data_IF_117535970701
#
_entry.id   IF_117535970701
#
_cell.length_a   1.000
_cell.length_b   1.000
_cell.length_c   1.000
_cell.angle_alpha   90.00
_cell.angle_beta   90.00
_cell.angle_gamma   90.00
#
_symmetry.space_group_name_H-M   'P 1'
#
loop_
_entity.id
_entity.type
_entity.pdbx_description
1 polymer ?
#
# COMPACT_ATOMS: atom_id res chain seq x y z
N UNK A 1 17.00 17.06 11.58
CA UNK A 1 16.30 16.32 12.50
C UNK A 1 16.80 15.14 12.90
N UNK A 2 16.98 14.77 14.25
CA UNK A 2 18.00 14.12 15.69
C UNK A 2 16.77 12.75 14.76
N UNK A 3 18.00 11.92 14.52
CA UNK A 3 17.42 10.26 14.41
C UNK A 3 17.06 10.08 15.53
N UNK A 4 16.04 9.45 15.33
CA UNK A 4 15.36 8.92 17.41
C UNK A 4 15.95 7.45 16.65
N UNK A 5 16.44 7.04 17.98
CA UNK A 5 17.02 5.68 18.08
C UNK A 5 15.68 4.85 18.41
N UNK A 6 16.38 3.69 18.23
CA UNK A 6 15.01 2.10 18.23
C UNK A 6 15.63 1.40 19.22
N UNK A 7 15.00 1.75 20.46
CA UNK A 7 15.36 1.18 21.41
C UNK A 7 14.71 0.14 21.95
N UNK A 8 13.71 -0.82 21.84
CA UNK A 8 12.44 -1.85 21.85
C UNK A 8 13.48 -2.78 22.59
N UNK A 9 13.35 -3.41 23.52
CA UNK A 9 13.82 -4.67 24.04
C UNK A 9 13.44 -5.71 23.83
N UNK A 10 11.87 -5.39 23.39
CA UNK A 10 11.48 -7.28 22.60
C UNK A 10 10.52 -6.42 21.69
N UNK A 11 11.35 -7.00 20.65
CA UNK A 11 10.35 -6.74 18.76
C UNK A 11 10.09 -8.14 18.50
N UNK A 12 8.71 -7.79 18.21
CA UNK A 12 7.88 -8.16 17.49
C UNK A 12 7.67 -7.85 15.57
N UNK A 13 7.99 -9.23 14.82
CA UNK A 13 8.23 -8.99 13.75
C UNK A 13 7.15 -9.55 12.78
N UNK A 14 5.96 -9.36 11.97
CA UNK A 14 5.74 -9.62 10.87
C UNK A 14 5.62 -9.65 9.76
N UNK A 15 6.09 -10.59 9.00
CA UNK A 15 6.18 -10.93 7.45
C UNK A 15 5.48 -12.21 6.52
N UNK A 16 5.39 -11.58 5.15
CA UNK A 16 4.81 -12.48 4.74
C UNK A 16 4.69 -13.96 4.58
N UNK A 17 6.39 -13.80 3.99
CA UNK A 17 7.32 -14.91 3.26
C UNK A 17 8.20 -15.10 3.91
N UNK A 18 9.09 -16.28 3.78
CA UNK A 18 10.61 -16.44 4.22
C UNK A 18 11.56 -15.61 2.84
N UNK A 19 12.26 -14.76 3.42
CA UNK A 19 12.80 -13.76 2.14
C UNK A 19 12.92 -12.35 3.13
N UNK A 20 11.68 -12.23 3.25
CA UNK A 20 11.15 -10.66 3.16
C UNK A 20 11.99 -10.22 4.62
N UNK A 21 11.84 -10.86 5.48
CA UNK A 21 12.81 -10.67 6.86
C UNK A 21 14.05 -10.14 6.28
N UNK A 22 14.82 -10.70 5.95
CA UNK A 22 16.53 -10.33 5.79
C UNK A 22 16.02 -9.51 4.34
N UNK A 23 15.42 -9.08 3.64
CA UNK A 23 15.28 -8.25 2.61
C UNK A 23 15.09 -6.67 3.06
N UNK A 24 14.13 -6.36 4.20
CA UNK A 24 13.26 -5.30 4.72
C UNK A 24 13.56 -5.20 5.94
N UNK A 25 14.20 -6.13 6.89
CA UNK A 25 14.22 -5.89 8.33
C UNK A 25 15.48 -6.42 8.99
N UNK A 26 16.22 -7.16 7.88
CA UNK A 26 17.85 -7.82 8.13
C UNK A 26 18.74 -6.84 9.27
N UNK A 27 18.66 -5.52 8.82
CA UNK A 27 19.77 -4.39 9.42
C UNK A 27 18.98 -4.34 10.95
N UNK A 28 17.64 -4.33 10.66
CA UNK A 28 16.40 -3.96 11.92
C UNK A 28 17.10 -5.27 12.66
N UNK A 29 16.84 -6.39 12.59
CA UNK A 29 17.36 -7.95 13.51
C UNK A 29 18.89 -7.62 13.86
N UNK A 30 19.13 -7.42 13.00
CA UNK A 30 21.15 -7.46 13.69
C UNK A 30 21.58 -6.63 14.67
N UNK A 31 20.60 -5.17 14.39
CA UNK A 31 20.85 -4.41 15.10
C UNK A 31 20.57 -4.80 16.59
N UNK A 32 19.11 -5.23 16.85
CA UNK A 32 17.99 -5.73 18.06
C UNK A 32 19.19 -6.28 18.25
N UNK A 33 19.58 -7.63 17.94
CA UNK A 33 20.43 -8.71 18.60
C UNK A 33 21.63 -8.56 18.65
N UNK A 34 22.75 -7.60 17.96
CA UNK A 34 23.74 -6.72 18.77
C UNK A 34 23.49 -5.76 20.45
N UNK A 35 22.62 -5.63 19.94
CA UNK A 35 21.93 -4.79 20.97
C UNK A 35 21.43 -5.75 22.65
N UNK A 36 21.25 -6.62 22.22
CA UNK A 36 20.31 -7.68 23.07
C UNK A 36 19.60 -7.31 23.45
N UNK A 37 18.66 -6.74 22.58
CA UNK A 37 17.30 -7.35 22.34
C UNK A 37 16.85 -8.62 22.15
N UNK A 38 15.75 -8.72 22.60
CA UNK A 38 14.81 -9.96 21.94
C UNK A 38 13.82 -10.05 20.72
N UNK A 39 14.12 -10.47 19.71
CA UNK A 39 13.65 -11.00 18.68
C UNK A 39 12.81 -11.88 18.17
N UNK A 40 11.29 -11.97 18.01
CA UNK A 40 10.32 -12.85 17.63
C UNK A 40 10.01 -12.46 16.10
N UNK A 41 10.47 -12.81 15.05
CA UNK A 41 9.76 -13.05 13.90
C UNK A 41 8.61 -14.06 13.59
N UNK A 42 7.57 -13.87 12.87
CA UNK A 42 6.60 -14.16 12.57
C UNK A 42 5.90 -14.43 11.04
N UNK A 43 6.31 -15.42 10.65
CA UNK A 43 6.28 -15.57 8.84
C UNK A 43 4.95 -16.08 8.90
N UNK A 44 3.85 -15.59 7.91
CA UNK A 44 2.55 -16.11 7.34
C UNK A 44 2.20 -17.45 6.74
N UNK A 45 3.17 -17.23 5.56
CA UNK A 45 3.35 -17.98 4.52
C UNK A 45 4.53 -18.87 4.95
N UNK A 46 4.70 -19.98 3.71
CA UNK A 46 6.22 -20.75 3.48
C UNK A 46 6.27 -19.93 2.38
N UNK A 47 5.96 -19.13 1.46
CA UNK A 47 6.34 -18.90 0.10
C UNK A 47 6.62 -19.89 -0.99
N UNK A 48 5.19 -20.50 -1.15
CA UNK A 48 4.75 -21.75 -1.87
C UNK A 48 4.95 -21.22 -3.45
N UNK A 49 4.63 -19.95 -3.16
CA UNK A 49 4.44 -19.58 -4.84
C UNK A 49 6.01 -18.49 -5.33
N UNK A 50 7.02 -19.06 -4.82
CA UNK A 50 8.46 -18.00 -5.11
C UNK A 50 8.86 -18.80 -6.64
N UNK A 51 9.31 -17.80 -7.02
CA UNK A 51 9.95 -18.23 -8.34
C UNK A 51 11.31 -18.40 -8.37
N UNK A 52 12.17 -20.07 -8.54
CA UNK A 52 13.07 -20.12 -7.79
C UNK A 52 14.36 -19.29 -9.19
N UNK A 53 15.73 -18.96 -8.80
CA UNK A 53 16.62 -18.39 -9.32
C UNK A 53 17.64 -19.45 -9.86
N UNK A 54 18.01 -20.38 -8.96
CA UNK A 54 18.63 -21.27 -9.63
C UNK A 54 18.05 -22.22 -10.30
N UNK A 55 18.54 -22.70 -11.13
CA UNK A 55 17.94 -23.88 -12.46
C UNK A 55 17.55 -24.78 -11.67
N UNK A 56 18.97 -25.29 -11.07
CA UNK A 56 18.42 -26.44 -10.10
C UNK A 56 17.26 -26.92 -8.91
N UNK A 57 16.84 -26.08 -9.17
CA UNK A 57 15.70 -25.62 -7.75
C UNK A 57 14.43 -25.05 -8.44
N UNK A 58 14.40 -24.98 -9.92
CA UNK A 58 13.27 -24.78 -10.52
C UNK A 58 11.96 -26.03 -10.75
N UNK A 59 12.28 -27.36 -10.72
CA UNK A 59 11.85 -28.17 -10.52
C UNK A 59 10.49 -27.97 -9.28
N UNK A 60 10.37 -27.21 -8.17
CA UNK A 60 10.02 -27.29 -7.09
C UNK A 60 8.73 -26.08 -6.99
N UNK A 61 9.03 -25.27 -8.74
CA UNK A 61 7.44 -24.27 -8.76
C UNK A 61 6.66 -25.25 -9.14
N UNK A 62 7.06 -26.58 -9.29
CA UNK A 62 5.66 -27.56 -9.78
C UNK A 62 4.74 -27.75 -8.77
N UNK A 63 5.69 -27.87 -7.51
CA UNK A 63 4.94 -28.80 -6.66
C UNK A 63 5.21 -27.58 -5.17
N UNK A 64 4.25 -26.87 -4.81
CA UNK A 64 4.15 -25.79 -3.95
C UNK A 64 4.61 -26.10 -2.27
N UNK A 65 4.39 -27.58 -2.11
CA UNK A 65 4.71 -27.94 -0.79
C UNK A 65 5.99 -28.23 -0.49
N UNK A 66 6.72 -28.55 -1.86
CA UNK A 66 8.23 -28.91 -1.93
C UNK A 66 8.85 -27.43 -1.74
N UNK A 67 8.63 -26.62 -2.27
CA UNK A 67 9.02 -25.03 -2.48
C UNK A 67 8.54 -24.52 -1.24
N UNK A 68 7.41 -24.60 -0.23
CA UNK A 68 7.28 -24.18 1.09
C UNK A 68 8.37 -24.85 1.98
N UNK A 69 8.76 -26.25 1.83
CA UNK A 69 9.49 -27.10 3.08
C UNK A 69 11.02 -26.37 2.93
N UNK A 70 11.35 -26.49 1.46
CA UNK A 70 12.47 -26.06 0.94
C UNK A 70 12.58 -24.60 1.58
N UNK A 71 12.04 -23.57 1.53
CA UNK A 71 12.08 -21.82 1.72
C UNK A 71 12.14 -22.06 3.26
N UNK A 72 11.24 -22.94 3.83
CA UNK A 72 10.90 -23.04 5.08
C UNK A 72 12.83 -23.47 5.97
N UNK A 73 13.40 -24.31 5.46
CA UNK A 73 14.80 -24.29 5.82
C UNK A 73 15.69 -23.00 5.35
N UNK A 74 15.66 -22.21 4.54
CA UNK A 74 16.03 -21.26 4.27
C UNK A 74 15.96 -20.13 5.12
N UNK A 75 14.82 -20.16 5.74
CA UNK A 75 14.33 -18.86 6.70
C UNK A 75 15.06 -19.64 8.01
N UNK A 76 15.29 -21.12 8.46
CA UNK A 76 15.86 -21.40 9.72
C UNK A 76 17.43 -20.88 9.38
N UNK A 77 18.16 -21.01 8.09
CA UNK A 77 19.29 -20.46 8.29
C UNK A 77 20.11 -19.19 8.32
N UNK A 78 18.74 -18.18 7.55
CA UNK A 78 18.78 -17.30 7.77
C UNK A 78 18.62 -16.49 8.83
N UNK A 79 17.55 -17.22 10.01
CA UNK A 79 17.98 -16.53 11.45
C UNK A 79 18.97 -16.81 11.86
N UNK A 80 19.76 -17.98 12.09
CA UNK A 80 20.77 -18.62 12.23
C UNK A 80 21.92 -17.70 12.31
N UNK A 81 21.94 -16.90 11.19
CA UNK A 81 22.78 -16.22 10.42
C UNK A 81 22.26 -14.43 11.20
N UNK A 82 21.22 -14.32 11.63
CA UNK A 82 20.86 -13.11 12.45
C UNK A 82 21.22 -13.00 13.81
N UNK A 83 21.15 -14.12 14.32
CA UNK A 83 21.38 -14.33 15.35
C UNK A 83 19.88 -14.28 16.39
N UNK A 84 18.84 -14.54 15.43
CA UNK A 84 17.53 -14.46 15.84
C UNK A 84 16.86 -15.64 16.06
N UNK A 85 16.65 -16.18 17.69
CA UNK A 85 16.17 -17.52 18.61
C UNK A 85 14.93 -17.83 18.26
N UNK A 86 14.29 -16.47 18.10
CA UNK A 86 12.49 -17.03 18.23
C UNK A 86 11.66 -16.69 17.10
N UNK A 87 11.29 -17.69 16.05
CA UNK A 87 10.80 -17.78 14.70
C UNK A 87 9.70 -18.55 14.95
N UNK A 88 8.67 -18.35 14.29
CA UNK A 88 7.62 -18.84 14.14
C UNK A 88 6.53 -18.65 12.68
N UNK A 89 6.15 -19.48 11.85
CA UNK A 89 5.47 -19.59 10.72
C UNK A 89 3.99 -19.41 11.80
N UNK A 90 3.07 -18.91 10.80
CA UNK A 90 1.59 -18.53 10.87
C UNK A 90 0.98 -20.00 11.43
N UNK A 91 0.44 -20.53 12.97
CA UNK A 91 0.89 -21.97 13.54
C UNK A 91 -0.43 -22.90 13.57
N UNK A 92 -1.90 -22.59 13.31
CA UNK A 92 -3.01 -23.58 13.03
C UNK A 92 -3.64 -23.77 11.59
N UNK A 93 -2.90 -22.83 10.97
CA UNK A 93 -3.86 -22.73 9.66
C UNK A 93 -2.48 -22.47 8.97
N UNK A 94 -2.33 -23.38 8.41
CA UNK A 94 -1.30 -23.39 6.93
C UNK A 94 -1.64 -22.47 5.94
N UNK A 95 -1.30 -21.03 5.58
CA UNK A 95 -1.48 -19.86 5.14
C UNK A 95 -0.90 -20.53 3.63
N UNK A 96 -1.41 -19.98 2.84
CA UNK A 96 -0.54 -20.49 1.49
C UNK A 96 -0.31 -18.90 0.92
N UNK A 97 0.73 -18.77 0.06
CA UNK A 97 1.77 -17.60 -0.23
C UNK A 97 0.50 -17.49 -1.65
N UNK A 98 0.00 -16.50 -1.70
CA UNK A 98 -1.11 -16.20 -3.15
C UNK A 98 -0.30 -15.41 -3.90
N UNK A 99 0.78 -15.76 -3.88
CA UNK A 99 1.92 -15.17 -5.58
C UNK A 99 1.07 -14.31 -5.89
N UNK A 100 1.96 -13.63 -6.93
CA UNK A 100 1.43 -12.35 -7.75
C UNK A 100 1.21 -12.23 -8.70
N UNK A 101 0.38 -11.36 -9.38
CA UNK A 101 0.03 -11.37 -10.84
C UNK A 101 0.78 -10.11 -11.20
N UNK A 102 1.39 -9.80 -12.61
CA UNK A 102 1.49 -7.94 -13.11
C UNK A 102 0.31 -8.07 -13.92
N UNK A 103 -0.43 -7.09 -13.14
CA UNK A 103 -1.81 -6.14 -14.21
C UNK A 103 -0.87 -5.47 -14.99
N UNK A 104 -2.14 -4.65 -15.92
CA UNK A 104 -1.88 -3.75 -17.10
C UNK A 104 -1.44 -2.81 -16.10
N UNK A 105 -0.28 -2.13 -16.95
CA UNK A 105 0.53 -1.02 -16.70
C UNK A 105 1.86 -1.50 -15.88
N UNK A 106 2.13 -2.79 -15.68
CA UNK A 106 2.93 -3.43 -14.34
C UNK A 106 3.04 -3.16 -12.89
N UNK A 107 1.70 -3.06 -12.61
CA UNK A 107 1.14 -3.10 -11.07
C UNK A 107 0.81 -4.14 -10.65
N UNK A 108 1.59 -4.55 -9.40
CA UNK A 108 1.58 -5.95 -8.80
C UNK A 108 0.11 -5.91 -8.17
N UNK A 109 -0.79 -6.87 -8.43
CA UNK A 109 -2.10 -6.97 -8.31
C UNK A 109 -2.13 -8.68 -7.64
N UNK A 110 -3.78 -9.10 -7.24
CA UNK A 110 -4.01 -9.95 -6.93
C UNK A 110 -4.29 -11.19 -7.49
N UNK A 111 -3.93 -12.21 -7.88
CA UNK A 111 -4.15 -13.31 -8.85
C UNK A 111 -5.84 -13.64 -8.94
N UNK A 112 -6.26 -13.93 -10.16
CA UNK A 112 -7.90 -14.16 -10.73
C UNK A 112 -8.43 -15.47 -9.98
N UNK A 113 -7.46 -15.95 -9.92
CA UNK A 113 -7.89 -17.94 -9.06
C UNK A 113 -7.26 -17.67 -7.76
N UNK A 114 -7.61 -17.19 -6.30
CA UNK A 114 -7.22 -17.93 -5.08
C UNK A 114 -7.62 -18.75 -4.90
N UNK A 115 -6.27 -19.78 -4.10
CA UNK A 115 -7.15 -20.92 -3.54
C UNK A 115 -7.77 -20.27 -1.93
N UNK A 116 -8.18 -20.90 -1.56
CA UNK A 116 -9.74 -20.76 -0.23
C UNK A 116 -8.55 -20.01 0.91
N UNK A 117 -7.20 -21.53 0.91
CA UNK A 117 -6.19 -20.88 2.22
C UNK A 117 -5.04 -19.64 1.70
N UNK A 118 -5.08 -19.46 0.75
CA UNK A 118 -4.22 -18.35 0.31
C UNK A 118 -4.27 -17.24 1.04
N UNK A 119 -3.40 -16.58 1.45
CA UNK A 119 -3.56 -15.41 2.69
C UNK A 119 -3.81 -14.34 2.67
N UNK A 120 -3.97 -13.53 1.03
CA UNK A 120 -4.84 -12.81 0.34
C UNK A 120 -6.65 -13.74 0.36
N UNK A 121 -7.10 -14.65 0.38
CA UNK A 121 -8.23 -14.55 0.50
C UNK A 121 -8.94 -15.03 2.29
N UNK A 122 -7.94 -15.34 3.00
CA UNK A 122 -8.61 -15.57 4.14
C UNK A 122 -8.96 -13.96 4.65
N UNK A 123 -9.66 -14.28 5.62
CA UNK A 123 -10.31 -13.12 5.99
C UNK A 123 -9.30 -12.51 7.42
N UNK A 124 -9.28 -11.02 7.75
CA UNK A 124 -8.34 -10.41 7.77
C UNK A 124 -8.93 -10.64 9.35
N UNK A 125 -9.90 -10.80 9.97
CA UNK A 125 -9.62 -11.14 11.77
C UNK A 125 -9.00 -12.91 12.06
N UNK A 126 -9.26 -13.63 10.66
CA UNK A 126 -8.65 -14.83 11.40
C UNK A 126 -6.62 -15.08 11.59
N UNK A 127 -6.31 -14.23 10.48
CA UNK A 127 -5.28 -13.92 10.45
C UNK A 127 -4.66 -13.03 11.72
N UNK A 128 -5.48 -12.28 11.88
CA UNK A 128 -5.41 -10.57 13.05
C UNK A 128 -5.10 -12.03 14.52
N UNK A 129 -6.34 -12.89 14.28
CA UNK A 129 -6.22 -13.33 15.60
C UNK A 129 -4.89 -14.79 15.79
N UNK A 130 -4.32 -15.29 14.94
CA UNK A 130 -3.54 -15.93 14.95
C UNK A 130 -2.00 -14.85 15.48
N UNK A 131 -2.00 -13.68 15.12
CA UNK A 131 -0.95 -12.42 15.14
C UNK A 131 -1.05 -12.21 16.31
N UNK A 132 -2.48 -11.92 16.98
CA UNK A 132 -2.52 -11.90 18.37
C UNK A 132 -2.13 -12.49 19.34
N UNK A 133 -2.32 -13.78 19.23
CA UNK A 133 -1.99 -15.04 20.03
C UNK A 133 -0.52 -15.40 20.33
N UNK A 134 -0.43 -14.91 19.21
CA UNK A 134 1.99 -14.96 19.31
C UNK A 134 1.97 -13.58 19.85
N UNK A 135 1.77 -12.79 20.06
CA UNK A 135 1.79 -11.16 20.69
C UNK A 135 1.53 -11.31 21.68
N UNK A 136 0.39 -12.06 22.44
CA UNK A 136 0.27 -12.10 23.62
C UNK A 136 1.43 -13.01 24.57
N UNK A 137 1.81 -14.07 23.67
CA UNK A 137 2.55 -15.28 24.71
C UNK A 137 3.81 -14.03 24.57
N UNK A 138 4.31 -13.66 23.63
CA UNK A 138 5.94 -13.01 23.34
C UNK A 138 5.86 -11.57 24.31
N UNK A 139 4.67 -10.50 24.13
CA UNK A 139 4.38 -9.49 25.47
C UNK A 139 5.37 -8.76 24.28
N UNK A 140 5.56 -7.97 23.52
CA UNK A 140 6.55 -6.79 22.50
C UNK A 140 6.37 -5.78 23.58
N UNK A 141 7.49 -5.11 23.24
CA UNK A 141 7.61 -3.62 23.18
C UNK A 141 7.30 -2.79 21.44
N UNK A 142 7.35 -3.22 21.07
CA UNK A 142 7.43 -2.80 19.24
C UNK A 142 6.98 -3.81 18.84
N UNK A 143 5.98 -3.61 17.54
CA UNK A 143 5.62 -4.43 16.29
C UNK A 143 5.91 -3.72 15.57
N UNK A 144 6.92 -4.57 14.24
CA UNK A 144 7.40 -4.22 12.89
C UNK A 144 6.02 -4.81 12.01
N UNK A 145 6.17 -4.46 10.97
CA UNK A 145 5.15 -5.00 9.71
C UNK A 145 5.52 -4.02 8.00
N UNK A 146 4.94 -4.37 7.13
CA UNK A 146 5.02 -3.65 5.45
C UNK A 146 4.06 -2.18 6.41
N UNK A 147 4.30 -1.48 5.17
CA UNK A 147 3.35 -0.31 5.27
C UNK A 147 2.02 -0.88 4.65
N UNK A 148 0.87 0.70 4.99
CA UNK A 148 -0.89 -0.17 4.10
C UNK A 148 -0.65 -0.23 2.69
N UNK A 149 0.69 -0.16 1.83
CA UNK A 149 0.61 -0.19 0.27
C UNK A 149 0.92 -2.06 0.30
N UNK A 150 1.63 -2.42 1.23
CA UNK A 150 2.36 -3.70 1.07
C UNK A 150 3.64 -4.05 0.68
N UNK A 151 4.45 -2.42 0.46
CA UNK A 151 5.62 -2.11 0.02
C UNK A 151 5.51 -1.62 -1.46
N UNK A 152 6.34 -3.15 -2.14
CA UNK A 152 5.93 -2.40 -3.89
C UNK A 152 4.33 -3.45 -4.52
N UNK A 153 3.43 -3.45 -3.04
CA UNK A 153 2.04 -3.70 -3.65
C UNK A 153 1.94 -5.61 -3.74
N UNK A 154 2.16 -6.40 -3.41
CA UNK A 154 2.10 -6.98 -2.98
C UNK A 154 0.73 -7.75 -2.02
N UNK A 155 -0.38 -8.68 -2.43
CA UNK A 155 -1.29 -8.56 -1.45
C UNK A 155 -0.98 -9.36 -0.81
N UNK A 156 -0.23 -10.32 -0.11
CA UNK A 156 0.06 -10.54 0.93
C UNK A 156 0.83 -9.83 2.34
N UNK A 157 1.52 -9.08 1.74
CA UNK A 157 1.94 -7.18 1.99
C UNK A 157 1.14 -6.91 2.91
N UNK A 158 0.48 -6.43 1.95
CA UNK A 158 -1.12 -5.59 2.14
C UNK A 158 -2.57 -6.51 3.56
N UNK A 159 -2.41 -7.49 3.06
CA UNK A 159 -2.96 -8.83 4.10
C UNK A 159 -2.11 -8.46 5.94
N UNK A 160 -1.04 -8.80 5.79
CA UNK A 160 0.28 -9.21 6.66
C UNK A 160 -0.14 -7.72 7.86
N UNK A 161 -0.09 -6.43 6.57
CA UNK A 161 -0.06 -5.21 7.28
C UNK A 161 -1.74 -4.94 8.03
N UNK A 162 -2.45 -5.43 7.71
CA UNK A 162 -4.15 -4.83 7.52
C UNK A 162 -4.23 -6.27 9.14
N UNK A 163 -3.94 -6.69 8.97
CA UNK A 163 -4.00 -8.32 10.29
C UNK A 163 -3.25 -7.78 11.08
N UNK A 164 -1.86 -7.44 10.95
CA UNK A 164 -0.80 -6.88 12.28
C UNK A 164 -1.70 -5.93 12.86
N UNK A 165 -2.42 -4.58 11.80
CA UNK A 165 -3.14 -3.54 12.52
C UNK A 165 -3.77 -3.91 13.61
N UNK A 166 -4.79 -4.64 13.04
CA UNK A 166 -6.08 -5.57 13.70
C UNK A 166 -5.88 -5.75 14.96
N UNK A 167 -4.67 -6.75 15.36
CA UNK A 167 -4.29 -7.25 16.13
C UNK A 167 -3.61 -6.79 17.11
N UNK A 168 -3.16 -5.40 16.73
CA UNK A 168 -2.41 -4.35 17.75
C UNK A 168 -3.18 -3.54 18.25
N UNK A 169 -4.71 -3.65 17.39
CA UNK A 169 -5.79 -2.50 18.25
C UNK A 169 -6.10 -3.36 18.96
N UNK A 170 -6.55 -4.95 19.21
CA UNK A 170 -6.90 -5.63 20.23
C UNK A 170 -5.88 -5.69 21.18
N UNK A 171 -4.83 -6.02 21.45
CA UNK A 171 -3.80 -5.79 21.84
C UNK A 171 -3.71 -4.98 23.05
N UNK A 172 -3.80 -3.86 22.31
CA UNK A 172 -3.77 -2.70 22.86
C UNK A 172 -4.78 -1.89 23.52
N UNK A 173 -6.30 -2.65 23.45
CA UNK A 173 -7.25 -2.67 23.98
C UNK A 173 -7.10 -3.38 25.86
N UNK A 174 -6.68 -4.29 25.48
CA UNK A 174 -7.04 -5.89 26.22
C UNK A 174 -5.65 -6.02 27.45
N UNK A 175 -4.55 -5.12 26.82
CA UNK A 175 -3.09 -5.44 27.89
C UNK A 175 -3.41 -4.38 28.98
N UNK A 176 -3.31 -4.62 30.01
CA UNK A 176 -2.73 -3.26 31.30
C UNK A 176 -0.95 -2.95 31.24
N UNK A 177 -1.24 -1.46 31.08
CA UNK A 177 0.56 -1.22 31.76
C UNK A 177 0.94 -0.49 29.64
N UNK A 178 2.08 -0.63 29.51
CA UNK A 178 2.84 0.06 28.73
C UNK A 178 2.45 -0.45 27.49
N UNK A 179 2.02 -0.38 26.54
CA UNK A 179 1.54 -0.65 24.88
C UNK A 179 2.42 -0.52 24.28
N UNK A 180 2.92 -1.87 23.43
CA UNK A 180 3.49 -1.71 22.20
C UNK A 180 3.17 -0.46 21.19
N UNK A 181 4.95 0.06 20.76
CA UNK A 181 4.30 0.72 19.58
C UNK A 181 4.15 0.08 18.16
N UNK A 182 3.78 0.89 17.50
CA UNK A 182 3.46 -0.08 16.23
C UNK A 182 4.29 0.91 14.86
N UNK A 183 4.90 0.07 14.08
CA UNK A 183 5.97 0.32 13.18
C UNK A 183 5.84 -0.17 11.87
N UNK A 184 5.90 0.31 10.69
CA UNK A 184 5.89 0.14 9.25
C UNK A 184 7.29 0.31 8.73
N UNK A 185 7.54 -0.87 8.14
CA UNK A 185 8.41 -0.25 6.81
C UNK A 185 8.42 0.61 5.67
N UNK A 186 9.27 1.66 5.84
CA UNK A 186 8.93 3.00 4.85
C UNK A 186 9.92 2.81 3.49
N UNK A 187 9.17 3.14 2.40
CA UNK A 187 10.06 3.34 1.07
C UNK A 187 10.94 4.16 1.13
N UNK A 188 11.61 3.98 0.22
CA UNK A 188 13.12 4.88 -0.12
C UNK A 188 12.44 6.33 -0.74
N UNK A 189 12.76 7.62 -0.28
CA UNK A 189 11.83 8.54 -0.61
C UNK A 189 10.29 9.07 0.62
N UNK A 190 10.18 7.90 1.27
CA UNK A 190 9.35 8.24 2.39
C UNK A 190 9.57 9.01 3.53
N UNK A 191 8.89 8.95 4.39
CA UNK A 191 9.04 10.15 5.78
C UNK A 191 9.23 8.87 6.61
N UNK A 192 10.46 8.70 6.81
CA UNK A 192 10.94 7.50 7.95
C UNK A 192 11.24 8.56 9.06
N UNK A 193 11.19 7.59 10.39
CA UNK A 193 11.30 8.30 11.98
C UNK A 193 12.83 7.85 12.11
N UNK A 194 13.11 6.43 11.93
CA UNK A 194 14.32 5.99 12.22
C UNK A 194 15.07 4.92 10.82
N UNK A 195 16.05 5.21 10.86
CA UNK A 195 17.40 4.68 9.27
C UNK A 195 17.99 3.85 10.04
N UNK A 196 18.37 2.75 10.25
CA UNK A 196 18.96 1.68 10.54
C UNK A 196 19.66 1.21 9.46
N UNK A 197 21.28 0.92 9.55
CA UNK A 197 22.42 0.55 8.51
C UNK A 197 23.37 0.47 9.68
N UNK A 198 24.60 -0.20 9.19
CA UNK A 198 25.97 -0.22 9.37
C UNK A 198 26.52 -1.37 8.64
N UNK A 199 27.97 -1.53 8.92
CA UNK A 199 28.76 -2.47 8.60
C UNK A 199 28.52 -3.34 9.03
N UNK A 200 28.36 -3.61 10.19
CA UNK A 200 28.21 -4.96 10.62
C UNK A 200 27.03 -5.76 10.88
N UNK A 201 26.21 -4.53 10.96
CA UNK A 201 24.62 -5.09 10.56
C UNK A 201 24.41 -5.50 8.99
N UNK A 202 24.92 -4.90 8.38
CA UNK A 202 25.10 -5.43 6.61
C UNK A 202 26.04 -6.67 6.34
N UNK A 203 26.91 -6.86 7.49
CA UNK A 203 27.62 -8.47 7.45
C UNK A 203 26.10 -9.67 7.49
N UNK A 204 25.91 -9.33 8.57
CA UNK A 204 25.03 -10.54 8.84
C UNK A 204 23.34 -10.20 7.97
N UNK A 205 23.36 -9.30 7.64
CA UNK A 205 21.91 -9.20 6.64
C UNK A 205 22.63 -9.74 5.29
N UNK A 206 23.61 -10.09 4.64
CA UNK A 206 24.48 -10.45 3.89
C UNK A 206 24.58 -12.12 4.12
N UNK A 207 24.80 -12.89 5.04
CA UNK A 207 24.75 -13.83 5.44
C UNK A 207 23.69 -14.64 5.45
N UNK A 208 22.21 -13.42 6.25
CA UNK A 208 21.33 -14.18 6.35
C UNK A 208 20.25 -13.78 4.59
N UNK A 209 20.83 -13.24 3.54
CA UNK A 209 20.45 -12.87 2.33
C UNK A 209 20.52 -14.65 1.99
N UNK A 210 22.09 -14.74 1.71
CA UNK A 210 22.84 -15.88 1.28
C UNK A 210 22.44 -17.37 1.29
N UNK A 211 21.68 -17.17 2.69
CA UNK A 211 20.63 -18.75 3.47
C UNK A 211 19.42 -18.44 2.38
N UNK A 212 18.65 -17.25 1.72
CA UNK A 212 17.69 -17.28 0.78
C UNK A 212 18.27 -17.74 -0.59
N UNK A 213 19.08 -18.90 -1.28
CA UNK A 213 19.47 -18.72 -2.43
C UNK A 213 18.76 -19.11 -3.23
N UNK A 214 17.09 -19.71 -3.17
CA UNK A 214 15.90 -20.22 -3.88
C UNK A 214 15.48 -18.40 -4.28
N UNK A 215 15.39 -17.58 -3.92
CA UNK A 215 14.91 -16.40 -4.04
C UNK A 215 15.74 -14.92 -4.07
N UNK A 216 17.00 -15.26 -3.65
CA UNK A 216 18.21 -13.62 -3.92
C UNK A 216 18.82 -14.38 -4.54
N UNK A 217 19.72 -13.05 -5.71
CA UNK A 217 20.95 -13.48 -6.51
C UNK A 217 21.92 -12.57 -5.61
N UNK A 218 23.38 -12.94 -4.92
CA UNK A 218 24.11 -12.49 -4.24
C UNK A 218 24.86 -12.26 -5.58
N UNK A 219 25.74 -11.07 -5.37
CA UNK A 219 26.91 -10.37 -6.07
C UNK A 219 27.83 -10.18 -4.96
N UNK A 220 29.15 -9.62 -5.45
CA UNK A 220 30.15 -9.28 -4.43
C UNK A 220 29.66 -8.12 -3.29
N UNK A 221 29.47 -7.02 -3.87
CA UNK A 221 28.88 -5.82 -2.69
C UNK A 221 27.37 -5.53 -3.03
N UNK A 222 26.34 -6.44 -3.63
CA UNK A 222 24.90 -6.34 -3.89
C UNK A 222 24.21 -7.61 -4.05
N UNK A 223 23.20 -7.15 -4.05
CA UNK A 223 21.77 -8.51 -3.97
C UNK A 223 20.91 -7.84 -5.11
N UNK A 224 20.48 -9.05 -5.58
CA UNK A 224 19.34 -8.93 -6.65
C UNK A 224 18.02 -9.72 -6.49
N UNK A 225 16.66 -9.33 -6.10
CA UNK A 225 15.60 -10.44 -6.33
C UNK A 225 14.56 -10.43 -7.38
N UNK A 226 13.62 -10.94 -7.31
CA UNK A 226 12.83 -11.11 -9.03
C UNK A 226 12.89 -10.22 -9.89
N UNK A 227 12.53 -8.78 -9.53
CA UNK A 227 12.76 -7.44 -10.35
C UNK A 227 14.01 -7.38 -10.99
N UNK A 228 15.13 -7.86 -10.40
CA UNK A 228 16.18 -7.90 -11.21
C UNK A 228 17.05 -6.29 -10.72
N UNK A 229 16.64 -5.76 -9.74
CA UNK A 229 16.85 -4.61 -9.14
C UNK A 229 17.44 -5.28 -8.21
N UNK A 230 19.45 -3.79 -7.82
CA UNK A 230 20.26 -4.46 -7.50
C UNK A 230 20.22 -3.34 -6.27
N UNK A 231 20.26 -4.11 -5.35
CA UNK A 231 20.41 -3.14 -3.61
C UNK A 231 21.87 -3.84 -2.96
N UNK A 232 22.62 -2.37 -2.34
CA UNK A 232 23.82 -2.52 -1.47
C UNK A 232 23.48 -3.35 -0.14
N UNK A 233 23.90 -4.49 -0.15
CA UNK A 233 24.41 -4.59 1.58
C UNK A 233 24.03 -3.73 2.58
N UNK A 234 24.36 -2.69 2.16
CA UNK A 234 24.58 -1.41 2.88
C UNK A 234 23.39 -0.35 3.25
N UNK A 235 22.65 -0.68 2.15
CA UNK A 235 21.85 0.15 2.32
C UNK A 235 21.01 0.41 3.42
N UNK A 236 20.54 1.19 3.68
CA UNK A 236 20.12 1.30 5.45
C UNK A 236 18.14 1.21 5.01
N UNK A 237 17.78 0.37 6.23
CA UNK A 237 16.25 0.08 6.66
C UNK A 237 15.63 1.41 7.13
N UNK A 238 14.42 1.56 6.96
CA UNK A 238 13.44 2.76 7.10
C UNK A 238 12.20 2.06 7.84
N UNK A 239 12.06 2.74 9.23
CA UNK A 239 10.83 2.41 10.05
C UNK A 239 10.40 3.90 10.29
N UNK A 240 8.92 3.92 10.33
CA UNK A 240 8.44 5.05 10.29
C UNK A 240 6.99 4.34 11.49
N UNK A 241 7.14 4.94 12.69
CA UNK A 241 6.32 5.12 13.48
C UNK A 241 4.88 5.08 13.33
N UNK A 242 3.85 4.41 13.56
CA UNK A 242 2.63 4.58 12.78
C UNK A 242 1.20 4.44 13.71
N UNK A 243 -0.21 4.87 13.39
CA UNK A 243 -0.98 4.36 14.37
C UNK A 243 -1.72 3.23 13.58
N UNK A 244 -2.04 1.81 15.29
CA UNK A 244 -2.94 0.81 14.28
C UNK A 244 -4.33 1.05 14.28
N UNK A 245 -4.60 2.18 14.73
CA UNK A 245 -6.36 2.71 14.90
C UNK A 245 -6.18 3.05 13.16
N UNK A 246 -5.38 3.20 12.02
CA UNK A 246 -5.94 3.20 10.59
C UNK A 246 -6.17 2.04 10.28
N UNK A 247 -7.80 2.20 9.66
CA UNK A 247 -8.56 1.64 8.68
C UNK A 247 -8.51 1.89 7.28
N UNK A 248 -7.46 1.10 6.63
CA UNK A 248 -7.13 1.59 5.13
C UNK A 248 -8.68 1.78 4.21
N UNK A 249 -9.30 0.75 4.53
CA UNK A 249 -10.74 0.88 3.91
C UNK A 249 -11.83 1.95 4.14
N UNK A 250 -11.72 2.29 5.10
CA UNK A 250 -12.20 3.63 5.81
C UNK A 250 -12.10 5.06 5.05
N UNK A 251 -11.23 4.66 4.53
CA UNK A 251 -10.39 6.26 3.64
C UNK A 251 -10.63 6.40 2.41
N UNK A 252 -11.00 5.37 1.54
CA UNK A 252 -11.56 5.34 -0.04
C UNK A 252 -13.07 5.79 0.23
N UNK A 253 -13.71 5.20 1.51
CA UNK A 253 -15.05 5.10 1.77
C UNK A 253 -15.75 6.61 1.97
N UNK A 254 -14.80 6.75 3.03
CA UNK A 254 -15.18 8.59 3.25
C UNK A 254 -14.51 9.54 2.14
N UNK A 255 -13.54 9.33 1.76
CA UNK A 255 -13.21 10.61 0.55
C UNK A 255 -14.25 10.17 -0.63
N UNK A 256 -14.90 9.03 -1.10
CA UNK A 256 -15.90 8.93 -1.94
C UNK A 256 -17.27 9.69 -1.45
N UNK A 257 -17.43 9.87 -0.03
CA UNK A 257 -18.58 9.92 0.61
C UNK A 257 -18.68 12.18 0.10
N UNK A 258 -16.94 12.64 0.45
CA UNK A 258 -17.18 13.99 0.15
C UNK A 258 -17.17 14.40 -1.62
N UNK A 259 -17.15 13.27 -2.71
CA UNK A 259 -17.27 13.62 -4.27
C UNK A 259 -18.88 14.43 -4.07
N UNK A 260 -19.79 13.57 -3.27
CA UNK A 260 -21.57 13.58 -3.79
C UNK A 260 -21.78 15.19 -3.57
N UNK A 261 -21.32 15.52 -2.15
CA UNK A 261 -21.86 16.91 -1.56
C UNK A 261 -20.99 18.31 -2.62
N UNK A 262 -19.70 17.56 -2.89
CA UNK A 262 -19.37 18.57 -3.67
C UNK A 262 -19.28 18.37 -5.33
N UNK A 263 -20.07 17.33 -5.83
CA UNK A 263 -20.85 17.48 -7.06
C UNK A 263 -22.07 18.56 -6.97
N UNK A 264 -22.64 18.18 -6.17
CA UNK A 264 -24.31 19.04 -5.56
C UNK A 264 -23.65 20.74 -6.55
N UNK A 265 -22.69 20.61 -5.41
CA UNK A 265 -22.52 22.40 -4.99
C UNK A 265 -21.50 22.62 -6.63
N UNK A 266 -20.91 21.78 -7.30
CA UNK A 266 -20.79 22.08 -8.36
C UNK A 266 -21.18 21.88 -9.84
N UNK A 267 -21.85 21.15 -9.72
CA UNK A 267 -23.36 21.37 -10.94
C UNK A 267 -24.00 22.99 -10.57
N UNK A 268 -24.73 22.97 -9.32
CA UNK A 268 -25.05 24.43 -9.05
C UNK A 268 -24.85 25.55 -9.31
N UNK A 269 -23.01 25.96 -8.79
CA UNK A 269 -22.22 26.89 -9.23
C UNK A 269 -22.04 26.43 -11.03
N UNK A 270 -21.90 25.53 -11.50
CA UNK A 270 -21.62 25.64 -13.01
C UNK A 270 -23.05 26.39 -13.84
N UNK A 271 -23.73 25.48 -13.21
CA UNK A 271 -25.52 26.25 -14.09
C UNK A 271 -25.51 27.93 -13.57
N UNK A 272 -24.64 27.81 -12.34
CA UNK A 272 -24.77 29.88 -12.31
C UNK A 272 -24.15 30.23 -12.88
N UNK A 273 -22.95 30.19 -12.64
CA UNK A 273 -21.84 30.77 -13.65
C UNK A 273 -21.90 30.58 -15.10
N UNK A 274 -22.80 29.67 -15.69
CA UNK A 274 -22.98 29.82 -17.18
C UNK A 274 -24.33 30.84 -17.75
N UNK A 275 -25.36 30.32 -16.70
CA UNK A 275 -26.55 31.55 -16.74
C UNK A 275 -25.75 33.13 -16.92
N UNK A 276 -24.87 33.25 -15.46
CA UNK A 276 -24.81 34.84 -15.71
C UNK A 276 -24.11 35.44 -16.74
N UNK A 277 -23.10 34.61 -17.47
CA UNK A 277 -22.32 35.53 -18.29
C UNK A 277 -23.20 35.24 -19.76
N UNK A 278 -23.91 34.17 -19.70
CA UNK A 278 -24.95 34.26 -20.73
C UNK A 278 -25.84 35.31 -21.20
N UNK A 279 -26.45 35.95 -19.71
CA UNK A 279 -27.05 36.86 -19.51
C UNK A 279 -26.68 38.21 -19.89
N UNK A 280 -25.30 38.37 -19.98
CA UNK A 280 -24.64 39.65 -20.75
C UNK A 280 -24.21 39.71 -21.93
N UNK A 281 -23.78 38.45 -22.33
CA UNK A 281 -23.29 38.23 -23.77
C UNK A 281 -23.87 37.07 -24.30
N UNK A 282 -25.12 36.52 -24.86
CA UNK A 282 -25.62 35.36 -25.39
C UNK A 282 -24.25 34.82 -26.53
N UNK A 283 -24.12 35.51 -26.71
CA UNK A 283 -22.19 35.09 -28.00
C UNK A 283 -21.17 34.74 -27.06
N UNK A 284 -21.29 34.43 -26.16
CA UNK A 284 -19.65 34.19 -24.89
C UNK A 284 -19.86 32.95 -25.04
N UNK A 285 -18.72 32.18 -24.99
CA UNK A 285 -18.87 31.00 -24.03
C UNK A 285 -17.83 30.74 -23.39
N UNK A 286 -17.51 32.00 -22.54
CA UNK A 286 -16.21 32.21 -21.41
C UNK A 286 -17.15 31.62 -20.23
N UNK A 287 -18.32 31.61 -19.74
CA UNK A 287 -18.92 30.90 -18.49
C UNK A 287 -18.58 29.19 -18.68
N UNK A 288 -19.31 28.92 -19.76
CA UNK A 288 -19.23 27.61 -20.10
C UNK A 288 -17.51 27.18 -19.76
N UNK A 289 -16.63 27.97 -20.66
CA UNK A 289 -15.17 27.01 -20.49
C UNK A 289 -15.16 27.57 -19.00
N UNK A 290 -15.37 28.49 -18.30
CA UNK A 290 -15.07 28.66 -16.52
C UNK A 290 -15.48 27.36 -15.70
N UNK A 291 -16.60 27.24 -16.47
CA UNK A 291 -17.69 25.86 -15.87
C UNK A 291 -16.62 24.23 -15.92
N UNK A 292 -16.45 24.18 -16.81
CA UNK A 292 -15.66 23.15 -17.14
C UNK A 292 -14.63 23.24 -16.77
N UNK A 293 -13.85 23.90 -16.69
CA UNK A 293 -12.47 23.97 -16.30
C UNK A 293 -12.51 23.79 -14.50
N UNK A 294 -13.41 24.57 -14.07
CA UNK A 294 -13.25 24.43 -12.67
C UNK A 294 -13.76 22.59 -12.51
N UNK A 295 -14.44 22.07 -13.12
CA UNK A 295 -15.27 20.52 -13.21
C UNK A 295 -14.04 19.66 -13.41
N UNK A 296 -13.12 20.16 -14.10
CA UNK A 296 -12.09 19.16 -14.60
C UNK A 296 -10.69 19.72 -13.74
N UNK A 297 -10.66 20.30 -12.95
CA UNK A 297 -9.46 21.00 -12.06
C UNK A 297 -10.21 20.00 -10.60
N UNK A 298 -11.26 20.38 -10.43
CA UNK A 298 -11.74 19.16 -9.34
C UNK A 298 -12.03 18.13 -9.49
N UNK A 299 -12.14 16.98 -10.91
CA UNK A 299 -12.33 15.85 -11.50
C UNK A 299 -10.59 15.43 -11.18
N UNK A 300 -9.89 15.76 -11.65
CA UNK A 300 -8.62 15.94 -11.37
C UNK A 300 -8.01 15.87 -10.26
N UNK A 301 -8.30 16.61 -8.94
CA UNK A 301 -8.03 16.90 -7.98
C UNK A 301 -8.36 15.82 -7.05
N UNK A 302 -9.55 15.33 -7.51
CA UNK A 302 -9.85 14.10 -6.38
C UNK A 302 -9.06 12.69 -7.03
N UNK A 303 -9.07 13.34 -8.01
CA UNK A 303 -7.91 11.68 -8.68
C UNK A 303 -6.54 11.60 -8.53
N UNK A 304 -6.10 12.11 -8.22
CA UNK A 304 -4.81 12.43 -7.63
C UNK A 304 -4.55 12.90 -6.66
N UNK A 305 -5.79 13.56 -5.67
CA UNK A 305 -5.78 13.11 -4.02
C UNK A 305 -5.84 11.53 -3.46
N UNK A 306 -4.69 10.60 -4.00
CA UNK A 306 -4.48 9.35 -3.66
C UNK A 306 -5.56 8.25 -3.71
N UNK A 307 -6.30 8.42 -5.07
CA UNK A 307 -6.90 7.54 -5.43
C UNK A 307 -8.30 6.91 -5.31
N UNK A 308 -9.32 7.42 -5.22
CA UNK A 308 -10.26 6.82 -5.10
C UNK A 308 -11.30 7.14 -6.24
N UNK A 309 -11.44 6.13 -7.14
CA UNK A 309 -12.12 6.13 -8.29
C UNK A 309 -13.90 6.59 -8.25
N UNK A 310 -13.77 6.17 -6.88
CA UNK A 310 -15.15 6.24 -6.13
C UNK A 310 -15.89 7.66 -5.92
N UNK A 311 -15.00 8.59 -5.24
CA UNK A 311 -15.09 9.72 -5.20
C UNK A 311 -15.56 10.63 -6.26
N UNK A 312 -15.15 10.38 -8.01
CA UNK A 312 -15.13 10.76 -8.86
C UNK A 312 -16.65 10.74 -9.81
N UNK A 313 -16.80 8.83 -9.22
CA UNK A 313 -18.49 8.55 -9.60
C UNK A 313 -19.28 8.93 -8.97
N UNK A 314 -19.00 9.19 -7.21
CA UNK A 314 -20.27 10.12 -6.55
C UNK A 314 -20.29 11.77 -7.06
N UNK A 315 -18.94 12.29 -7.38
CA UNK A 315 -19.33 13.64 -8.08
C UNK A 315 -19.83 13.27 -9.06
N UNK A 316 -19.76 13.09 -9.74
CA UNK A 316 -20.39 13.09 -11.27
C UNK A 316 -22.05 12.68 -10.63
N UNK A 317 -22.25 11.45 -9.70
CA UNK A 317 -23.67 11.86 -9.50
C UNK A 317 -24.15 12.42 -8.68
N UNK A 318 -23.40 13.34 -7.81
CA UNK A 318 -23.58 14.69 -7.06
C UNK A 318 -24.18 15.45 -8.01
N UNK A 319 -23.13 16.03 -8.91
CA UNK A 319 -23.79 16.69 -10.22
C UNK A 319 -25.01 16.49 -11.67
N UNK A 320 -25.21 15.21 -11.55
CA UNK A 320 -26.49 15.04 -12.51
C UNK A 320 -27.92 15.25 -11.75
N UNK A 321 -27.68 14.56 -10.22
CA UNK A 321 -28.59 15.26 -9.15
C UNK A 321 -28.97 16.77 -9.24
N UNK A 322 -28.03 17.17 -8.84
CA UNK A 322 -28.35 18.73 -9.09
C UNK A 322 -28.82 19.17 -10.60
N UNK A 323 -28.57 19.23 -11.54
CA UNK A 323 -29.07 19.08 -12.86
C UNK A 323 -30.33 19.04 -13.14
N UNK A 324 -30.30 17.68 -12.43
CA UNK A 324 -31.92 17.03 -12.79
C UNK A 324 -32.79 18.16 -11.57
N UNK A 325 -32.52 18.42 -10.67
CA UNK A 325 -33.48 19.01 -9.75
C UNK A 325 -33.26 20.68 -10.38
N UNK A 326 -32.61 21.21 -10.56
CA UNK A 326 -32.43 22.64 -11.36
C UNK A 326 -33.14 22.51 -12.52
N UNK A 327 -33.09 21.42 -13.65
CA UNK A 327 -34.31 21.30 -14.85
C UNK A 327 -35.60 20.92 -14.89
N UNK A 328 -35.91 20.61 -13.21
CA UNK A 328 -37.54 19.93 -13.01
C UNK A 328 -38.41 21.30 -12.10
N UNK A 329 -37.42 22.29 -12.00
CA UNK A 329 -37.85 23.51 -10.87
C UNK A 329 -38.39 24.65 -11.58
N UNK A 330 -40.16 24.72 -12.17
CA UNK A 330 -40.43 25.75 -12.69
C UNK A 330 -40.33 26.88 -12.40
N UNK A 331 -39.89 27.10 -11.07
CA UNK A 331 -39.59 28.48 -10.23
C UNK A 331 -37.67 29.06 -10.52
N UNK A 332 -37.33 27.72 -11.40
CA UNK A 332 -35.77 28.13 -11.80
C UNK A 332 -35.68 28.11 -13.49
N UNK A 333 -36.28 27.93 -14.32
CA UNK A 333 -36.65 27.99 -15.49
C UNK A 333 -35.57 28.82 -16.30
N UNK A 334 -34.78 29.98 -15.82
CA UNK A 334 -33.86 30.28 -16.18
C UNK A 334 -32.48 29.63 -15.63
N UNK A 335 -31.93 28.88 -14.97
CA UNK A 335 -31.22 28.40 -14.77
C UNK A 335 -30.50 27.58 -15.26
N UNK A 336 -31.09 27.03 -16.36
CA UNK A 336 -30.12 25.52 -17.19
C UNK A 336 -31.26 25.66 -18.35
N UNK A 337 -30.62 26.64 -18.93
CA UNK A 337 -31.87 26.75 -20.51
C UNK A 337 -31.27 25.69 -21.36
N UNK A 338 -32.37 25.44 -21.78
CA UNK A 338 -32.52 23.98 -23.05
C UNK A 338 -32.07 25.05 -24.55
N UNK A 339 -30.46 25.89 -24.07
CA UNK A 339 -29.81 26.28 -25.58
C UNK A 339 -28.53 25.31 -25.15
N UNK A 340 -27.82 26.21 -26.72
CA UNK A 340 -26.55 25.38 -26.77
C UNK A 340 -25.95 25.20 -26.19
N UNK A 341 -25.11 26.42 -24.98
CA UNK A 341 -24.43 26.19 -23.81
C UNK A 341 -25.02 25.36 -22.53
N UNK A 342 -25.57 25.36 -22.06
CA UNK A 342 -26.38 24.23 -21.33
C UNK A 342 -26.17 22.54 -21.35
N UNK A 343 -26.93 22.54 -22.66
CA UNK A 343 -26.51 21.11 -23.12
C UNK A 343 -25.22 20.73 -23.15
N UNK A 344 -24.03 21.84 -23.55
CA UNK A 344 -23.14 21.61 -23.37
C UNK A 344 -22.42 21.12 -22.41
N UNK A 345 -22.95 22.36 -21.46
CA UNK A 345 -21.84 22.27 -20.27
C UNK A 345 -22.43 20.69 -19.36
N UNK A 346 -23.36 20.30 -19.62
CA UNK A 346 -23.97 19.04 -19.48
C UNK A 346 -23.52 17.92 -19.74
N UNK A 347 -23.33 17.57 -21.25
CA UNK A 347 -22.77 16.84 -21.95
C UNK A 347 -20.65 16.76 -21.57
N UNK A 348 -20.47 17.79 -21.77
CA UNK A 348 -18.75 17.77 -21.58
C UNK A 348 -18.16 17.83 -19.93
N UNK A 349 -18.90 18.51 -19.09
CA UNK A 349 -18.64 17.65 -17.57
C UNK A 349 -19.18 16.33 -17.13
N UNK A 350 -20.29 15.89 -17.74
CA UNK A 350 -19.79 14.45 -17.71
C UNK A 350 -18.94 13.76 -18.05
N UNK A 351 -18.58 14.04 -19.60
CA UNK A 351 -17.30 13.35 -20.55
C UNK A 351 -16.14 13.45 -19.32
N UNK A 352 -15.81 15.29 -19.11
CA UNK A 352 -14.77 15.12 -18.14
C UNK A 352 -14.55 14.08 -16.57
N UNK A 353 -15.72 14.14 -16.13
CA UNK A 353 -15.50 12.84 -14.86
C UNK A 353 -16.03 11.65 -15.46
N UNK A 354 -15.87 11.13 -16.69
CA UNK A 354 -15.97 9.66 -17.57
C UNK A 354 -14.40 9.66 -17.51
N UNK A 355 -13.17 10.76 -18.01
CA UNK A 355 -12.10 10.77 -18.59
C UNK A 355 -11.20 10.27 -17.37
N UNK A 356 -11.59 11.45 -16.20
CA UNK A 356 -10.98 11.84 -15.02
C UNK A 356 -11.09 10.14 -14.64
N UNK A 357 -12.18 9.57 -14.25
CA UNK A 357 -12.20 8.30 -13.59
C UNK A 357 -11.97 7.28 -14.40
N UNK A 358 -11.12 7.51 -15.64
CA UNK A 358 -10.73 6.11 -16.59
C UNK A 358 -9.19 6.15 -16.36
N UNK A 359 -9.00 7.76 -16.85
CA UNK A 359 -7.31 7.87 -16.48
C UNK A 359 -6.22 7.33 -15.51
N UNK A 360 -5.40 6.41 -15.98
CA UNK A 360 -4.26 6.08 -14.91
C UNK A 360 -3.85 7.35 -14.29
N UNK A 361 -3.74 6.58 -13.09
CA UNK A 361 -2.86 7.92 -12.00
C UNK A 361 -1.30 8.38 -12.01
N UNK A 362 -1.09 10.17 -13.08
CA UNK A 362 -0.04 10.26 -13.21
C UNK A 362 1.15 10.27 -11.48
N UNK A 363 1.78 9.43 -11.30
CA UNK A 363 2.70 9.65 -10.48
C UNK A 363 4.01 10.39 -11.01
N UNK A 364 3.51 11.51 -10.39
CA UNK A 364 4.20 12.83 -10.54
C UNK A 364 5.65 12.40 -9.95
N UNK A 365 5.58 11.66 -8.82
CA UNK A 365 7.15 11.50 -8.23
C UNK A 365 8.45 10.43 -9.63
N UNK A 366 7.56 9.74 -9.84
CA UNK A 366 8.06 8.52 -10.84
C UNK A 366 8.69 10.01 -12.73
N UNK A 367 7.65 10.32 -12.94
CA UNK A 367 7.88 11.82 -13.67
C UNK A 367 8.62 12.73 -13.50
N UNK A 368 9.19 13.05 -11.96
CA UNK A 368 10.36 13.99 -11.46
C UNK A 368 11.56 13.17 -11.71
N UNK A 369 11.37 11.80 -11.58
CA UNK A 369 12.46 10.80 -11.68
C UNK A 369 13.04 10.78 -12.36
N UNK A 370 12.09 10.53 -13.53
CA UNK A 370 12.65 10.57 -15.11
C UNK A 370 13.11 11.83 -16.15
N UNK A 371 12.86 12.50 -15.55
CA UNK A 371 12.82 14.07 -15.86
C UNK A 371 14.57 14.53 -15.79
N UNK A 372 14.91 14.16 -14.35
CA UNK A 372 15.83 14.09 -13.83
C UNK A 372 17.35 13.22 -14.30
N UNK A 373 16.66 12.17 -14.90
CA UNK A 373 17.54 11.42 -15.43
C UNK A 373 17.72 11.46 -17.03
N UNK A 374 16.96 12.49 -17.82
CA UNK A 374 17.36 12.57 -19.10
C UNK A 374 18.44 13.97 -19.28
N UNK A 375 18.31 14.72 -17.93
CA UNK A 375 19.11 15.60 -17.84
C UNK A 375 20.73 15.82 -17.30
N UNK A 376 20.98 14.27 -17.12
CA UNK A 376 22.30 13.70 -16.85
C UNK A 376 23.25 12.67 -17.84
#
# INVERSE_FOLDING_TARGET
>A
MAKQSFNAKRIFLVHAHPDDESLQTGHVMADAVLRGAEVFLFTLTRGERGKAKLEELKSLEANPSAMGAFRSGELKNAMAALGVKNFKFAGTRAYIDSGIRIGNLGVPTTPLKLDQMSLAAVSIPVVADDIYQAMAKFKPDAVITYNAKGGYGHPDHKKAHDATAMAMRRYRKEVKGKKPTFWVISEPGERATVIIGGEKTAELKKAALQAHASQVTIKRDTYSVASGIEFKFTDPERLRQASPNFLPWFKPAFKALFGFPLGILLGYAGALVHNIVAANDRQSPLGLYLALGATASIAYGLRTWRGSRGAIYLLNAGMLVSIWWLSRNETFDAFIADDKYGNRYVLFAIAICVVAAVFPKIDVAKWRARSRKAHL
#
